data_IF_253400817349
#
_entry.id   IF_253400817349
#
_cell.length_a   1.000
_cell.length_b   1.000
_cell.length_c   1.000
_cell.angle_alpha   90.00
_cell.angle_beta   90.00
_cell.angle_gamma   90.00
#
_symmetry.space_group_name_H-M   'P 1'
#
loop_
_entity.id
_entity.type
_entity.pdbx_description
1 polymer ?
#
# COMPACT_ATOMS: atom_id res chain seq x y z
N UNK A 1 -14.53 10.86 -10.47
CA UNK A 1 -14.69 11.17 -8.59
C UNK A 1 -12.73 11.89 -8.30
N UNK A 2 -13.53 12.47 -7.88
CA UNK A 2 -11.31 13.10 -7.27
C UNK A 2 -11.18 13.11 -5.83
N UNK A 3 -10.35 12.89 -5.15
CA UNK A 3 -10.20 12.74 -4.07
C UNK A 3 -8.59 13.36 -3.82
N UNK A 4 -8.40 14.79 -3.34
CA UNK A 4 -6.92 15.19 -3.19
C UNK A 4 -6.85 15.14 -2.05
N UNK A 5 -5.09 15.65 -1.90
CA UNK A 5 -4.93 15.11 -0.83
C UNK A 5 -5.00 16.22 0.76
N UNK A 6 -5.71 17.61 0.07
CA UNK A 6 -6.26 18.23 1.11
C UNK A 6 -7.29 18.25 0.66
N UNK A 7 -8.03 18.59 2.41
CA UNK A 7 -9.95 18.74 2.36
C UNK A 7 -9.94 19.76 1.97
N UNK A 8 -11.02 19.60 0.92
CA UNK A 8 -11.78 21.18 -0.22
C UNK A 8 -13.09 21.44 0.11
N UNK A 9 -13.85 20.74 1.51
CA UNK A 9 -15.16 21.20 1.50
C UNK A 9 -14.96 21.87 2.77
N UNK A 10 -16.72 22.59 3.04
CA UNK A 10 -17.11 23.63 3.95
C UNK A 10 -17.37 22.97 5.09
N UNK A 11 -16.16 23.92 6.10
CA UNK A 11 -16.11 23.14 7.45
C UNK A 11 -16.52 23.80 8.34
N UNK A 12 -17.82 24.37 7.91
CA UNK A 12 -18.94 24.39 8.88
C UNK A 12 -20.55 23.97 8.52
N UNK A 13 -20.29 23.04 7.47
CA UNK A 13 -21.24 21.90 7.26
C UNK A 13 -21.20 20.73 7.67
N UNK A 14 -22.62 20.26 8.01
CA UNK A 14 -22.64 19.22 8.55
C UNK A 14 -22.10 17.94 7.34
N UNK A 15 -21.58 16.62 8.35
CA UNK A 15 -21.36 15.54 7.52
C UNK A 15 -21.78 15.34 6.55
N UNK A 16 -23.65 14.92 6.63
CA UNK A 16 -24.58 14.91 5.98
C UNK A 16 -24.74 15.24 4.83
N UNK A 17 -24.92 17.08 5.10
CA UNK A 17 -25.14 18.04 3.81
C UNK A 17 -24.23 17.92 2.94
N UNK A 18 -22.94 17.87 3.63
CA UNK A 18 -21.94 18.08 2.55
C UNK A 18 -22.02 16.82 1.14
N UNK A 19 -22.62 15.26 1.73
CA UNK A 19 -22.42 14.79 0.34
C UNK A 19 -23.94 14.97 -0.19
N UNK A 20 -24.76 15.55 -0.05
CA UNK A 20 -26.26 15.56 -0.38
C UNK A 20 -26.02 16.70 -1.11
N UNK A 21 -25.33 17.46 -1.01
CA UNK A 21 -24.96 19.08 -1.67
C UNK A 21 -23.93 18.86 -2.90
N UNK A 22 -23.36 17.87 -2.47
CA UNK A 22 -22.06 16.93 -3.74
C UNK A 22 -22.83 16.70 -4.51
N UNK A 23 -24.15 15.83 -4.51
CA UNK A 23 -24.24 15.10 -5.06
C UNK A 23 -25.70 15.93 -6.21
N UNK A 24 -25.83 17.26 -5.54
CA UNK A 24 -26.87 18.28 -6.40
C UNK A 24 -26.24 19.22 -7.16
N UNK A 25 -24.66 18.89 -7.10
CA UNK A 25 -24.45 19.23 -8.05
C UNK A 25 -24.25 18.56 -9.64
N UNK A 26 -23.84 17.10 -9.27
CA UNK A 26 -24.32 16.09 -10.30
C UNK A 26 -26.02 15.67 -10.78
N UNK A 27 -26.73 16.62 -10.42
CA UNK A 27 -27.84 16.26 -10.34
C UNK A 27 -28.91 15.33 -9.94
N UNK A 28 -27.98 15.10 -8.95
CA UNK A 28 -28.47 13.58 -8.17
C UNK A 28 -30.26 14.17 -7.35
N UNK A 29 -31.48 13.60 -7.64
CA UNK A 29 -32.52 13.70 -6.86
C UNK A 29 -31.97 13.64 -5.66
N UNK A 30 -32.82 14.85 -4.51
CA UNK A 30 -32.40 15.09 -2.81
C UNK A 30 -32.52 13.41 -2.27
N UNK A 31 -33.77 12.99 -2.54
CA UNK A 31 -34.30 11.64 -2.38
C UNK A 31 -33.31 10.33 -2.50
N UNK A 32 -32.64 10.31 -3.71
CA UNK A 32 -31.95 9.37 -3.93
C UNK A 32 -30.38 9.73 -3.41
N UNK A 33 -29.80 11.04 -3.45
CA UNK A 33 -28.90 11.78 -2.85
C UNK A 33 -28.73 11.59 -1.00
N UNK A 34 -29.96 11.60 -0.47
CA UNK A 34 -29.83 11.01 0.88
C UNK A 34 -29.61 9.74 1.13
N UNK A 35 -30.11 9.06 0.52
CA UNK A 35 -30.39 7.41 0.00
C UNK A 35 -28.78 7.45 0.16
N UNK A 36 -27.87 7.73 -0.92
CA UNK A 36 -26.66 7.33 -1.04
C UNK A 36 -25.92 7.91 -0.05
N UNK A 37 -26.14 9.11 0.79
CA UNK A 37 -24.92 9.60 1.54
C UNK A 37 -25.00 8.65 3.04
N UNK A 38 -26.38 8.08 3.45
CA UNK A 38 -26.49 7.22 4.40
C UNK A 38 -26.00 6.04 3.79
N UNK A 39 -26.21 5.24 2.93
CA UNK A 39 -25.18 3.99 2.32
C UNK A 39 -23.38 4.91 2.57
N UNK A 40 -23.35 5.23 2.29
CA UNK A 40 -21.72 5.29 2.15
C UNK A 40 -21.31 6.44 3.51
N UNK A 41 -21.81 7.06 4.34
CA UNK A 41 -21.31 6.92 5.41
C UNK A 41 -21.91 5.93 6.59
N UNK A 42 -22.59 5.16 6.60
CA UNK A 42 -22.90 3.62 7.11
C UNK A 42 -21.14 2.52 6.66
N UNK A 43 -21.12 2.56 5.41
CA UNK A 43 -19.42 1.66 4.93
C UNK A 43 -18.63 2.36 5.47
N UNK A 44 -18.78 3.47 5.69
CA UNK A 44 -17.32 4.28 5.77
C UNK A 44 -17.22 4.84 7.47
N UNK A 45 -17.93 3.98 8.15
CA UNK A 45 -18.18 4.22 9.75
C UNK A 45 -18.28 5.79 10.28
N UNK A 46 -18.83 6.59 9.34
CA UNK A 46 -19.29 7.98 10.16
C UNK A 46 -20.98 8.17 9.74
N UNK A 47 -21.86 7.38 10.13
CA UNK A 47 -22.77 7.44 10.48
C UNK A 47 -23.28 8.20 11.38
N UNK A 48 -23.07 7.54 12.72
CA UNK A 48 -23.01 8.91 14.00
C UNK A 48 -22.09 9.92 13.97
N UNK A 49 -21.90 10.43 13.14
CA UNK A 49 -21.40 12.12 12.96
C UNK A 49 -21.89 12.38 11.84
N UNK A 50 -23.03 12.10 11.18
CA UNK A 50 -23.74 12.39 10.01
C UNK A 50 -23.88 14.30 10.49
N UNK A 51 -24.26 14.53 11.57
CA UNK A 51 -24.78 15.58 12.17
C UNK A 51 -23.62 16.53 12.88
N UNK A 52 -22.53 15.73 12.59
CA UNK A 52 -21.38 17.12 13.03
C UNK A 52 -20.89 17.84 11.95
N UNK A 53 -20.64 18.92 12.61
CA UNK A 53 -19.95 19.63 11.27
C UNK A 53 -18.09 19.36 11.01
N UNK A 54 -17.80 19.17 9.33
CA UNK A 54 -16.74 18.86 9.50
C UNK A 54 -15.70 19.21 10.14
N UNK A 55 -15.29 20.07 10.21
CA UNK A 55 -14.59 21.24 11.10
C UNK A 55 -13.88 19.98 12.26
N UNK A 56 -15.37 19.42 13.63
CA UNK A 56 -15.10 18.68 14.64
C UNK A 56 -14.63 17.03 13.82
N UNK A 57 -14.24 16.52 12.69
CA UNK A 57 -14.04 15.67 12.25
C UNK A 57 -12.28 15.25 12.78
N UNK A 58 -11.83 13.95 12.89
CA UNK A 58 -10.45 13.54 12.53
C UNK A 58 -9.90 13.59 11.73
N UNK A 59 -8.77 14.03 11.40
CA UNK A 59 -7.83 13.46 10.23
C UNK A 59 -8.65 12.63 9.38
N UNK A 60 -8.51 11.28 9.61
CA UNK A 60 -8.87 10.06 9.12
C UNK A 60 -10.77 9.79 9.02
N UNK A 61 -10.87 10.51 9.31
CA UNK A 61 -12.50 10.52 9.47
C UNK A 61 -13.20 11.59 7.92
N UNK A 62 -12.27 12.98 8.25
CA UNK A 62 -12.16 13.79 6.99
C UNK A 62 -12.01 13.17 6.01
N UNK A 63 -10.71 12.31 5.75
CA UNK A 63 -10.52 11.51 4.58
C UNK A 63 -11.47 10.74 4.05
N UNK A 64 -12.19 9.44 4.85
CA UNK A 64 -13.32 9.07 4.76
C UNK A 64 -14.45 9.49 4.26
N UNK A 65 -14.61 10.81 4.80
CA UNK A 65 -15.48 11.60 4.20
C UNK A 65 -15.48 12.43 2.86
N UNK A 66 -14.34 12.53 2.55
CA UNK A 66 -13.93 12.83 1.13
C UNK A 66 -14.08 11.63 -0.18
N UNK A 67 -13.80 10.70 0.41
CA UNK A 67 -14.17 9.40 -0.35
C UNK A 67 -15.48 8.87 -0.42
N UNK A 68 -16.57 9.43 0.43
CA UNK A 68 -17.86 9.23 0.48
C UNK A 68 -17.67 10.08 -0.64
N UNK A 69 -17.96 11.15 -0.56
CA UNK A 69 -18.30 12.72 -1.42
C UNK A 69 -17.98 12.37 -2.95
N UNK A 70 -16.69 11.69 -3.23
CA UNK A 70 -16.29 11.32 -4.35
C UNK A 70 -17.07 10.27 -4.68
N UNK A 71 -18.07 9.47 -4.50
CA UNK A 71 -18.77 8.17 -4.35
C UNK A 71 -20.22 8.73 -4.59
N UNK A 72 -20.58 10.01 -4.12
CA UNK A 72 -22.25 10.07 -4.04
C UNK A 72 -22.69 10.15 -5.83
N UNK A 73 -21.86 10.29 -7.10
CA UNK A 73 -22.66 9.90 -8.71
C UNK A 73 -22.25 8.80 -8.91
N UNK A 74 -21.67 7.82 -8.35
CA UNK A 74 -21.30 6.42 -8.70
C UNK A 74 -19.93 6.73 -10.26
N UNK A 75 -19.03 7.35 -9.90
CA UNK A 75 -18.11 7.46 -10.80
C UNK A 75 -17.76 6.16 -11.23
N UNK A 76 -17.51 6.08 -12.92
CA UNK A 76 -16.52 4.87 -13.41
C UNK A 76 -15.34 5.02 -13.38
N UNK A 77 -14.98 6.58 -12.46
CA UNK A 77 -13.52 6.76 -12.76
C UNK A 77 -12.98 7.18 -11.37
N UNK A 78 -12.28 6.79 -10.35
CA UNK A 78 -11.83 7.62 -9.12
C UNK A 78 -10.51 7.44 -9.10
N UNK A 79 -10.19 8.93 -8.78
CA UNK A 79 -8.87 9.51 -8.69
C UNK A 79 -8.28 9.94 -7.25
N UNK A 80 -7.81 8.77 -6.77
CA UNK A 80 -7.18 9.02 -5.04
C UNK A 80 -5.72 9.34 -5.21
N UNK A 81 -5.78 10.43 -4.52
CA UNK A 81 -4.47 11.11 -4.32
C UNK A 81 -3.97 11.00 -2.13
N UNK A 82 -3.12 9.81 -2.38
CA UNK A 82 -2.73 9.55 -0.80
C UNK A 82 -3.80 9.24 -0.36
N UNK A 83 -4.52 8.53 -0.25
CA UNK A 83 -6.36 8.10 0.15
C UNK A 83 -6.10 7.87 1.64
N UNK A 84 -4.79 7.02 2.05
CA UNK A 84 -4.69 6.77 3.90
C UNK A 84 -4.04 7.50 4.52
N UNK A 85 -3.20 8.35 3.81
CA UNK A 85 -2.29 9.40 4.55
C UNK A 85 -2.72 9.71 5.56
N UNK A 86 -1.72 9.48 7.03
CA UNK A 86 -2.47 10.05 8.08
C UNK A 86 -3.79 9.21 8.81
N UNK A 87 -3.75 7.77 8.15
CA UNK A 87 -4.88 7.40 9.30
C UNK A 87 -4.01 6.02 9.49
N UNK A 88 -4.62 5.92 10.49
CA UNK A 88 -4.60 4.26 11.05
C UNK A 88 -4.18 3.21 10.69
N UNK A 89 -3.72 2.20 11.26
CA UNK A 89 -3.36 0.73 10.27
C UNK A 89 -5.19 -0.05 10.28
N UNK A 90 -5.77 0.35 11.38
CA UNK A 90 -7.10 -0.49 10.97
C UNK A 90 -7.80 -0.03 10.37
N UNK A 91 -8.16 1.50 10.48
CA UNK A 91 -9.10 2.65 9.58
C UNK A 91 -8.82 2.24 7.71
N UNK A 92 -7.14 2.27 8.01
CA UNK A 92 -6.57 1.64 6.99
C UNK A 92 -6.92 0.69 5.61
N UNK A 93 -7.17 -0.67 6.39
CA UNK A 93 -7.59 -1.81 6.38
C UNK A 93 -9.17 -1.71 5.78
N UNK A 94 -10.13 -1.15 6.40
CA UNK A 94 -11.59 -1.14 6.03
C UNK A 94 -11.47 -0.15 4.94
N UNK A 95 -10.66 0.80 5.13
CA UNK A 95 -10.41 2.21 3.61
C UNK A 95 -10.42 0.87 2.46
N UNK A 96 -9.09 0.12 2.59
CA UNK A 96 -8.95 -0.91 1.16
C UNK A 96 -10.09 -2.13 0.70
N UNK A 97 -10.63 -2.61 2.02
CA UNK A 97 -11.64 -2.82 1.75
C UNK A 97 -12.54 -2.58 0.81
N UNK A 98 -13.07 -0.67 1.21
CA UNK A 98 -14.14 -0.02 0.98
C UNK A 98 -13.46 0.16 -0.95
N UNK A 99 -12.34 0.14 -1.34
CA UNK A 99 -12.50 0.57 -2.52
C UNK A 99 -11.96 -0.80 -3.28
N UNK A 100 -11.40 -2.13 -2.56
CA UNK A 100 -11.93 -2.70 -3.29
C UNK A 100 -13.05 -2.99 -3.83
N UNK A 101 -14.05 -3.26 -3.01
CA UNK A 101 -15.46 -3.52 -2.98
C UNK A 101 -15.81 -2.77 -4.03
N UNK A 102 -15.51 -1.14 -4.65
CA UNK A 102 -15.81 -0.29 -5.26
C UNK A 102 -15.10 -0.97 -6.66
N UNK A 103 -14.14 -0.88 -7.17
CA UNK A 103 -13.20 -1.92 -8.01
C UNK A 103 -14.30 -3.31 -8.74
N UNK A 104 -14.71 -4.04 -7.63
CA UNK A 104 -15.16 -5.13 -8.15
C UNK A 104 -16.36 -4.58 -8.72
N UNK A 105 -17.19 -3.64 -7.96
CA UNK A 105 -18.62 -2.75 -8.93
C UNK A 105 -18.35 -2.25 -10.34
N UNK A 106 -16.72 -2.31 -10.68
CA UNK A 106 -17.03 -2.02 -11.81
C UNK A 106 -16.22 -0.37 -12.08
N UNK A 107 -16.27 0.40 -10.75
CA UNK A 107 -15.31 1.43 -10.56
C UNK A 107 -13.86 1.39 -10.75
N UNK A 108 -13.15 1.74 -12.17
CA UNK A 108 -11.39 2.23 -12.30
C UNK A 108 -11.08 2.92 -11.04
N UNK A 109 -9.79 2.44 -10.61
CA UNK A 109 -9.78 3.28 -9.40
C UNK A 109 -7.96 3.64 -9.99
N UNK A 110 -7.37 4.84 -9.59
CA UNK A 110 -6.06 4.95 -10.04
C UNK A 110 -5.84 5.94 -8.79
N UNK A 111 -4.64 5.49 -7.59
CA UNK A 111 -4.32 6.10 -6.67
C UNK A 111 -3.14 6.20 -6.72
N UNK A 112 -2.48 7.79 -5.68
CA UNK A 112 -0.90 7.88 -5.88
C UNK A 112 -1.01 7.45 -4.76
N UNK A 113 0.50 7.04 -4.13
CA UNK A 113 0.32 6.42 -2.45
C UNK A 113 2.35 6.78 -2.72
N UNK A 114 2.62 7.06 -1.48
CA UNK A 114 4.02 6.41 -1.26
C UNK A 114 4.15 5.51 -0.10
N UNK A 115 3.03 4.83 0.42
CA UNK A 115 2.94 2.98 0.89
C UNK A 115 2.61 2.20 0.31
N UNK A 116 4.01 1.47 0.23
CA UNK A 116 4.49 0.39 -0.68
C UNK A 116 3.25 -0.79 -0.71
N UNK A 117 2.80 -1.15 0.71
CA UNK A 117 2.08 -1.98 1.65
C UNK A 117 0.58 -1.86 0.76
N UNK A 118 -0.02 -0.47 0.78
CA UNK A 118 -1.05 0.09 -0.33
C UNK A 118 -1.34 -0.37 -1.22
N UNK A 119 0.18 -0.08 -2.56
CA UNK A 119 0.01 -0.66 -3.67
C UNK A 119 0.03 -1.44 -4.13
N UNK A 120 0.40 -2.32 -3.40
CA UNK A 120 0.75 -3.63 -3.32
C UNK A 120 -0.82 -5.10 -3.25
N UNK A 121 -1.40 -4.24 -2.27
CA UNK A 121 -2.70 -4.88 -1.61
C UNK A 121 -3.82 -4.53 -2.52
N UNK A 122 -3.52 -3.24 -3.05
CA UNK A 122 -4.72 -2.93 -4.20
C UNK A 122 -4.56 -2.27 -5.50
N UNK A 123 -3.17 -2.50 -6.26
CA UNK A 123 -3.19 -2.23 -7.26
C UNK A 123 -2.68 -3.69 -7.99
N UNK A 124 -3.52 -3.80 -9.05
CA UNK A 124 -3.17 -4.96 -9.91
C UNK A 124 -1.50 -4.40 -11.22
N UNK A 125 -1.73 -3.23 -11.58
CA UNK A 125 -0.78 -1.93 -11.51
C UNK A 125 -0.53 -1.03 -11.22
N UNK A 126 1.33 -0.64 -11.65
CA UNK A 126 1.85 0.22 -11.23
C UNK A 126 2.97 1.01 -12.19
N UNK A 127 2.91 2.27 -11.68
CA UNK A 127 3.60 3.15 -12.63
C UNK A 127 4.58 3.84 -11.92
N UNK A 128 5.62 3.71 -11.58
CA UNK A 128 6.96 4.38 -10.93
C UNK A 128 7.20 5.88 -11.46
N UNK A 129 7.57 6.97 -10.76
CA UNK A 129 7.34 7.93 -11.25
C UNK A 129 8.44 8.74 -10.14
N UNK A 130 9.57 9.38 -11.24
CA UNK A 130 10.79 9.71 -10.57
C UNK A 130 11.40 10.58 -11.52
N UNK A 131 11.04 11.78 -11.03
CA UNK A 131 11.38 13.33 -11.31
C UNK A 131 10.70 14.02 -12.96
N UNK A 132 9.36 13.46 -12.63
CA UNK A 132 8.17 13.94 -13.83
C UNK A 132 8.14 12.90 -14.63
N UNK A 133 8.89 11.83 -14.62
CA UNK A 133 9.47 10.96 -15.71
C UNK A 133 8.73 9.34 -15.38
N UNK A 134 8.17 8.71 -16.03
CA UNK A 134 7.20 6.92 -16.01
C UNK A 134 8.63 6.45 -16.02
N UNK A 135 9.39 5.63 -14.60
CA UNK A 135 10.85 4.87 -15.26
C UNK A 135 10.17 3.64 -14.80
N UNK A 136 8.52 3.05 -14.94
CA UNK A 136 8.43 2.05 -14.88
C UNK A 136 6.64 1.75 -14.79
N UNK A 137 6.47 1.18 -16.12
CA UNK A 137 4.73 0.98 -16.27
C UNK A 137 4.17 -0.97 -16.54
N UNK A 138 3.91 -1.38 -15.69
CA UNK A 138 3.77 -2.63 -15.68
C UNK A 138 2.78 -3.30 -14.64
N UNK A 139 2.64 -4.39 -14.89
CA UNK A 139 1.49 -5.22 -13.77
C UNK A 139 2.55 -5.38 -12.17
N UNK A 140 1.77 -5.21 -11.53
CA UNK A 140 2.24 -5.72 -9.98
C UNK A 140 3.09 -7.07 -10.00
N UNK A 141 2.76 -8.07 -10.81
CA UNK A 141 2.63 -9.26 -10.41
C UNK A 141 4.61 -9.52 -11.56
N UNK A 142 4.74 -8.37 -12.23
CA UNK A 142 5.77 -8.56 -13.67
C UNK A 142 7.13 -7.50 -12.35
N UNK A 143 6.79 -6.93 -12.27
CA UNK A 143 7.19 -5.89 -11.16
C UNK A 143 7.76 -6.53 -10.35
N UNK A 144 7.04 -7.06 -9.03
CA UNK A 144 7.85 -8.02 -7.93
C UNK A 144 8.58 -9.28 -8.44
N UNK A 145 8.38 -9.80 -9.75
CA UNK A 145 9.09 -10.72 -10.71
C UNK A 145 10.65 -10.64 -10.88
N UNK A 146 10.52 -9.35 -10.97
CA UNK A 146 12.48 -8.05 -11.26
C UNK A 146 13.43 -8.84 -10.04
N UNK A 147 12.61 -9.42 -8.95
CA UNK A 147 13.37 -9.68 -7.77
C UNK A 147 14.40 -11.03 -8.65
N UNK A 148 15.65 -11.11 -8.57
CA UNK A 148 16.26 -11.74 -8.61
C UNK A 148 16.54 -12.77 -7.21
N UNK A 149 16.72 -12.08 -6.15
CA UNK A 149 16.78 -12.69 -4.18
C UNK A 149 15.94 -12.27 -3.72
N UNK A 150 15.13 -13.40 -2.87
CA UNK A 150 14.63 -12.97 -1.85
C UNK A 150 15.35 -12.80 0.17
N UNK A 151 15.09 -12.35 0.57
CA UNK A 151 15.54 -12.58 2.03
C UNK A 151 14.53 -13.07 2.96
N UNK A 152 14.95 -13.93 3.96
CA UNK A 152 14.05 -14.73 4.54
C UNK A 152 14.65 -14.54 5.89
N UNK A 153 13.86 -14.27 6.73
CA UNK A 153 13.84 -14.08 8.61
C UNK A 153 13.52 -15.41 8.86
N UNK A 154 14.49 -16.42 9.51
CA UNK A 154 13.91 -17.41 9.88
C UNK A 154 14.21 -17.28 12.04
N UNK A 155 13.16 -17.31 12.56
CA UNK A 155 13.49 -17.59 14.39
C UNK A 155 13.86 -18.93 14.58
N UNK A 156 14.86 -19.50 14.62
CA UNK A 156 15.24 -21.01 15.84
C UNK A 156 14.38 -21.47 16.89
N UNK A 157 14.26 -22.93 17.12
CA UNK A 157 14.40 -23.67 18.21
C UNK A 157 15.03 -23.10 19.15
N UNK A 158 16.30 -23.78 18.50
CA UNK A 158 17.47 -23.80 19.89
C UNK A 158 18.49 -22.85 18.94
N UNK A 159 19.75 -22.10 19.62
CA UNK A 159 20.73 -21.53 19.28
C UNK A 159 21.84 -21.98 18.35
N UNK A 160 21.89 -21.45 17.39
CA UNK A 160 23.03 -22.19 16.43
C UNK A 160 24.29 -21.31 16.22
N UNK A 161 25.30 -21.64 16.34
CA UNK A 161 27.22 -21.57 15.41
C UNK A 161 26.52 -20.89 14.29
N UNK A 162 27.25 -19.73 13.65
CA UNK A 162 27.12 -18.81 12.53
C UNK A 162 27.55 -19.98 11.92
N UNK A 163 26.54 -20.70 10.43
CA UNK A 163 26.67 -21.37 9.20
C UNK A 163 27.83 -20.88 8.50
N UNK A 164 29.07 -20.85 7.46
CA UNK A 164 29.71 -21.13 6.93
C UNK A 164 29.92 -22.20 6.24
N UNK A 165 28.36 -21.95 5.16
CA UNK A 165 28.61 -23.00 4.27
C UNK A 165 28.19 -22.51 3.19
N UNK A 166 29.56 -22.77 2.01
CA UNK A 166 28.85 -21.97 0.32
C UNK A 166 28.26 -22.97 -0.36
N UNK A 167 27.03 -22.40 -0.30
CA UNK A 167 26.17 -22.95 -1.67
C UNK A 167 25.87 -21.47 -2.10
N UNK A 168 26.39 -21.69 -3.65
CA UNK A 168 25.91 -20.45 -4.75
C UNK A 168 24.09 -20.27 -5.00
N UNK A 169 24.47 -18.74 -4.61
CA UNK A 169 22.85 -18.53 -4.58
C UNK A 169 22.43 -18.22 -3.00
N UNK A 170 22.73 -19.03 -2.13
CA UNK A 170 22.28 -18.50 -0.42
C UNK A 170 23.31 -17.89 0.48
N UNK A 171 23.34 -17.03 0.66
CA UNK A 171 24.05 -16.45 2.23
C UNK A 171 23.14 -16.68 3.34
N UNK A 172 23.67 -17.04 4.21
CA UNK A 172 23.52 -17.24 5.43
C UNK A 172 24.06 -15.80 6.40
N UNK A 173 23.23 -15.14 7.34
CA UNK A 173 24.01 -14.20 8.61
C UNK A 173 23.05 -14.62 9.61
N UNK A 174 23.87 -14.71 10.59
CA UNK A 174 22.89 -14.94 11.96
C UNK A 174 23.26 -13.33 12.34
N UNK A 175 21.90 -12.91 12.86
CA UNK A 175 21.68 -11.87 13.13
C UNK A 175 21.53 -12.16 14.83
N UNK A 176 21.48 -12.96 15.13
CA UNK A 176 21.69 -13.41 16.46
C UNK A 176 21.65 -15.01 16.79
N UNK A 177 21.90 -15.51 18.01
CA UNK A 177 22.09 -16.97 18.12
C UNK A 177 20.82 -17.80 17.70
N UNK A 178 19.61 -17.39 17.80
CA UNK A 178 18.54 -17.92 17.33
C UNK A 178 17.86 -17.03 16.17
N UNK A 179 18.24 -15.98 15.51
CA UNK A 179 17.35 -15.33 14.63
C UNK A 179 18.79 -15.37 13.14
N UNK A 180 18.45 -16.59 12.46
CA UNK A 180 18.86 -16.83 11.18
C UNK A 180 18.28 -15.91 9.63
N UNK A 181 19.12 -14.56 9.17
CA UNK A 181 18.51 -14.32 8.16
C UNK A 181 19.26 -15.36 6.76
N UNK A 182 18.29 -15.55 5.52
CA UNK A 182 19.00 -16.43 4.54
C UNK A 182 18.56 -15.58 3.48
N UNK A 183 19.62 -14.82 2.62
CA UNK A 183 18.93 -14.83 0.84
C UNK A 183 19.36 -15.63 -0.12
N UNK A 184 18.32 -15.94 -1.00
CA UNK A 184 18.31 -16.86 -1.83
C UNK A 184 17.80 -16.24 -2.69
N UNK A 185 18.55 -17.28 -4.23
CA UNK A 185 18.10 -16.22 -5.95
C UNK A 185 17.17 -17.55 -5.90
N UNK A 186 16.97 -17.00 -7.33
CA UNK A 186 15.46 -18.02 -8.33
C UNK A 186 16.04 -19.38 -8.44
N UNK A 187 17.16 -19.90 -8.26
CA UNK A 187 17.71 -21.23 -8.39
C UNK A 187 17.16 -21.89 -7.56
N UNK A 188 17.36 -21.05 -6.17
CA UNK A 188 16.82 -22.73 -4.92
C UNK A 188 15.07 -22.25 -4.61
N UNK A 189 14.17 -23.10 -3.82
CA UNK A 189 13.04 -22.86 -3.45
C UNK A 189 13.06 -23.00 -1.96
N UNK A 190 12.46 -22.72 -1.36
CA UNK A 190 11.87 -22.56 0.18
C UNK A 190 11.67 -24.37 0.60
N UNK A 191 11.65 -24.80 -0.32
CA UNK A 191 11.71 -26.48 0.14
C UNK A 191 13.31 -26.97 0.17
N UNK A 192 13.82 -26.65 -0.79
CA UNK A 192 15.31 -26.94 -0.96
C UNK A 192 16.09 -26.68 0.65
N UNK A 193 15.88 -25.14 0.75
CA UNK A 193 16.41 -24.49 1.88
C UNK A 193 16.18 -25.53 3.48
N UNK A 194 14.19 -25.61 3.34
CA UNK A 194 13.50 -26.47 4.23
C UNK A 194 14.98 -28.04 4.63
N UNK A 195 14.59 -28.98 3.30
CA UNK A 195 15.23 -30.10 3.61
C UNK A 195 17.00 -30.06 3.99
N UNK A 196 17.57 -28.60 3.85
CA UNK A 196 18.86 -28.11 4.11
C UNK A 196 18.78 -27.70 5.67
N UNK A 197 18.41 -27.20 6.40
CA UNK A 197 18.06 -26.68 7.77
C UNK A 197 17.73 -28.34 8.30
N UNK A 198 17.24 -29.22 7.77
CA UNK A 198 16.86 -30.58 8.66
C UNK A 198 18.06 -31.52 8.23
N UNK A 199 19.02 -31.31 7.21
CA UNK A 199 20.36 -31.85 6.82
C UNK A 199 20.96 -31.69 8.11
N UNK A 200 21.06 -30.41 8.68
CA UNK A 200 22.13 -29.92 9.32
C UNK A 200 21.35 -30.00 11.34
N UNK A 201 20.04 -30.14 11.25
CA UNK A 201 19.81 -30.78 12.54
C UNK A 201 19.34 -29.08 13.34
N UNK A 202 19.04 -28.32 11.88
CA UNK A 202 18.42 -26.61 12.60
C UNK A 202 16.46 -26.84 12.72
N UNK A 203 15.89 -26.87 13.35
CA UNK A 203 14.53 -26.52 13.99
C UNK A 203 13.88 -25.14 13.86
N UNK A 204 13.13 -24.13 12.61
CA UNK A 204 12.73 -23.72 12.60
C UNK A 204 11.26 -23.56 13.47
N UNK A 205 10.98 -22.29 14.10
CA UNK A 205 10.10 -22.28 14.55
C UNK A 205 9.33 -21.29 13.92
N UNK A 206 9.79 -20.01 13.26
CA UNK A 206 9.20 -19.22 12.85
C UNK A 206 9.92 -18.88 11.21
N UNK A 207 9.24 -17.94 10.06
CA UNK A 207 9.67 -17.92 9.12
C UNK A 207 8.66 -16.12 8.53
N UNK A 208 9.48 -14.98 8.20
CA UNK A 208 8.96 -14.01 7.92
C UNK A 208 9.79 -13.52 6.54
N UNK A 209 9.24 -12.94 5.78
CA UNK A 209 10.15 -11.91 4.56
C UNK A 209 11.15 -10.89 5.67
N UNK A 210 12.40 -10.62 5.20
CA UNK A 210 12.92 -10.04 5.82
C UNK A 210 12.50 -8.55 5.15
N UNK A 211 11.84 -8.09 3.75
CA UNK A 211 11.15 -6.54 3.99
C UNK A 211 10.02 -6.67 2.70
N UNK A 212 9.42 -5.92 2.99
CA UNK A 212 8.35 -5.51 1.95
C UNK A 212 9.14 -5.96 0.38
N UNK A 213 8.90 -7.13 -0.73
CA UNK A 213 9.39 -7.11 -2.07
C UNK A 213 9.34 -5.83 -2.85
N UNK A 214 8.03 -5.33 -2.83
CA UNK A 214 8.19 -4.15 -3.53
C UNK A 214 9.20 -2.87 -2.90
N UNK A 215 8.97 -2.60 -1.79
CA UNK A 215 10.01 -2.05 -1.47
C UNK A 215 11.47 -2.04 -1.39
N UNK A 216 12.05 -3.37 -1.37
CA UNK A 216 13.41 -3.91 -1.88
C UNK A 216 13.33 -3.28 -3.54
N UNK A 217 12.46 -3.65 -4.40
CA UNK A 217 12.44 -3.34 -5.75
C UNK A 217 12.77 -1.65 -6.22
N UNK A 218 11.90 -1.30 -5.27
CA UNK A 218 11.99 0.74 -5.24
C UNK A 218 13.38 0.91 -4.70
N UNK A 219 13.82 0.32 -3.81
CA UNK A 219 15.20 0.96 -3.39
C UNK A 219 16.31 0.57 -4.10
N UNK A 220 16.18 -0.26 -4.86
CA UNK A 220 17.37 -1.27 -5.70
C UNK A 220 16.92 0.17 -7.08
N UNK A 221 15.43 0.17 -7.71
CA UNK A 221 15.36 1.07 -8.67
C UNK A 221 16.17 2.74 -8.37
N UNK A 222 15.80 2.90 -7.10
CA UNK A 222 16.11 4.35 -6.69
C UNK A 222 17.95 4.57 -6.91
N UNK A 223 18.77 3.53 -5.83
CA UNK A 223 19.63 3.62 -6.00
C UNK A 223 20.48 3.62 -7.60
N UNK A 224 20.04 2.60 -8.36
CA UNK A 224 20.61 2.79 -9.60
C UNK A 224 20.69 3.80 -10.52
N UNK A 225 19.61 4.66 -10.04
CA UNK A 225 19.37 5.68 -10.84
C UNK A 225 20.23 6.98 -10.24
N UNK A 226 20.89 6.76 -8.68
CA UNK A 226 21.67 7.91 -8.24
C UNK A 226 23.57 7.44 -8.64
N UNK A 227 23.24 6.20 -9.09
CA UNK A 227 24.83 5.29 -9.86
C UNK A 227 25.21 5.93 -11.07
N UNK A 228 23.64 6.86 -11.85
CA UNK A 228 23.97 7.48 -13.42
C UNK A 228 24.53 9.07 -13.49
N UNK A 229 24.10 9.67 -11.97
CA UNK A 229 24.42 10.70 -11.66
C UNK A 229 26.17 11.04 -11.22
N UNK A 230 26.72 11.21 -13.05
CA UNK A 230 27.81 11.78 -12.52
C UNK A 230 27.72 13.38 -12.02
N UNK A 231 28.44 13.64 -10.75
CA UNK A 231 28.61 15.18 -10.29
C UNK A 231 29.50 15.52 -11.46
N UNK A 232 28.40 16.69 -12.50
CA UNK A 232 29.25 17.46 -13.25
C UNK A 232 29.56 18.80 -11.74
N UNK A 233 30.63 18.72 -10.79
CA UNK A 233 31.61 20.27 -10.23
C UNK A 233 32.59 20.11 -11.55
N UNK A 234 31.91 21.16 -12.10
CA UNK A 234 33.64 21.86 -12.43
C UNK A 234 33.35 23.63 -11.16
N UNK A 235 34.17 23.51 -10.44
CA UNK A 235 34.86 24.23 -9.89
C UNK A 235 35.54 25.15 -11.23
N UNK A 236 35.35 26.11 -11.59
CA UNK A 236 36.26 27.56 -11.83
C UNK A 236 35.47 28.86 -11.76
#
# INVERSE_FOLDING_TARGET
GIVPQEFNFGHFEKTFDILVTQAGYYGIPKALAQQRAEQYLEKLGLWDKRDVQARMLSGGMKRRLMIARAMMHEPKLLILDEPTAGVDIELRRSMWDFLTEMNEKGTSIILTTHYLEEAEMLCRRIAIIDRGVIKEDTTMKAFLGQLNEESFIFDLEEAIEPLDIPIAGLEFSLLDPMTLEVTMDKAHSLNDLFQLFESLGIQVRSMRNKSNRLEELFVKMVEKNLDGVTPLISLN
#
